data_IF_504855813031
#
_entry.id   IF_504855813031
#
_cell.length_a   1.000
_cell.length_b   1.000
_cell.length_c   1.000
_cell.angle_alpha   90.00
_cell.angle_beta   90.00
_cell.angle_gamma   90.00
#
_symmetry.space_group_name_H-M   'P 1'
#
loop_
_entity.id
_entity.type
_entity.pdbx_description
1 polymer ?
#
# COMPACT_ATOMS: atom_id res chain seq x y z
N UNK A 1 -19.13 29.72 -12.01
CA UNK A 1 -19.14 28.92 -11.87
C UNK A 1 -17.85 28.09 -10.57
N UNK A 2 -17.40 28.23 -9.15
CA UNK A 2 -16.53 27.90 -8.57
C UNK A 2 -15.70 26.82 -8.93
N UNK A 3 -14.91 26.65 -9.13
CA UNK A 3 -13.77 25.94 -8.36
C UNK A 3 -13.23 26.25 -7.15
N UNK A 4 -13.49 25.47 -5.91
CA UNK A 4 -12.00 26.05 -4.76
C UNK A 4 -11.18 24.16 -4.88
N UNK A 5 -9.86 24.49 -4.74
CA UNK A 5 -9.01 23.80 -4.46
C UNK A 5 -8.49 24.25 -3.51
N UNK A 6 -8.81 23.59 -2.72
CA UNK A 6 -7.55 23.71 -1.23
C UNK A 6 -6.25 22.84 -0.73
N UNK A 7 -5.12 23.77 -1.25
CA UNK A 7 -3.99 23.34 -0.60
C UNK A 7 -3.51 24.14 0.66
N UNK A 8 -3.86 22.83 2.01
CA UNK A 8 -3.16 23.09 2.88
C UNK A 8 -1.72 23.16 2.74
N UNK A 9 -0.85 24.04 2.66
CA UNK A 9 0.76 24.32 2.91
C UNK A 9 0.99 24.23 4.32
N UNK A 10 1.52 23.04 4.63
CA UNK A 10 2.39 23.10 6.01
C UNK A 10 2.71 24.46 6.76
N UNK A 11 2.14 24.59 8.20
CA UNK A 11 2.75 26.11 8.96
C UNK A 11 3.42 25.45 10.26
N UNK A 12 4.49 26.10 10.36
CA UNK A 12 5.53 25.92 10.89
C UNK A 12 5.35 26.39 12.56
N UNK A 13 5.83 25.61 13.74
CA UNK A 13 6.58 26.07 14.91
C UNK A 13 5.20 26.67 16.09
N UNK A 14 5.73 26.73 17.45
CA UNK A 14 6.53 25.81 18.10
C UNK A 14 6.30 25.10 19.60
N UNK A 15 7.56 24.32 19.97
CA UNK A 15 7.81 24.24 21.16
C UNK A 15 6.35 23.97 22.59
N UNK A 16 6.34 22.00 23.14
CA UNK A 16 6.42 21.90 24.00
C UNK A 16 5.47 20.75 24.87
N UNK A 17 5.98 19.70 24.39
CA UNK A 17 5.78 18.26 25.19
C UNK A 17 6.71 17.11 24.62
N UNK A 18 7.01 16.45 25.31
CA UNK A 18 7.90 14.62 25.28
C UNK A 18 7.54 14.64 24.00
N UNK A 19 7.60 14.74 22.55
CA UNK A 19 7.78 14.08 21.12
C UNK A 19 7.77 13.32 21.23
N UNK A 20 7.10 11.68 21.58
CA UNK A 20 7.11 10.65 21.02
C UNK A 20 6.58 10.58 19.84
N UNK A 21 7.93 10.98 18.57
CA UNK A 21 7.23 11.06 17.31
C UNK A 21 6.52 10.06 16.59
N UNK A 22 5.22 10.39 16.91
CA UNK A 22 4.51 8.89 15.77
C UNK A 22 4.88 9.14 14.30
N UNK A 23 5.38 7.80 13.66
CA UNK A 23 5.73 8.02 12.42
C UNK A 23 4.48 7.99 11.26
N UNK A 24 4.11 8.60 10.18
CA UNK A 24 3.02 9.03 9.75
C UNK A 24 3.71 7.96 8.40
N UNK A 25 2.70 6.88 7.79
CA UNK A 25 2.69 5.78 6.57
C UNK A 25 1.62 6.21 5.83
N UNK A 26 2.05 6.25 4.49
CA UNK A 26 1.42 6.15 3.21
C UNK A 26 1.03 5.15 2.51
N UNK A 27 0.50 4.50 2.31
CA UNK A 27 -0.11 3.74 0.66
C UNK A 27 -1.49 3.56 0.27
N UNK A 28 -0.69 3.29 -1.10
CA UNK A 28 -2.13 3.34 -1.99
C UNK A 28 -2.32 1.83 -2.57
N UNK A 29 -3.56 1.97 -2.85
CA UNK A 29 -4.09 0.12 -3.66
C UNK A 29 -4.89 0.65 -4.42
N UNK A 30 -4.66 0.40 -5.93
CA UNK A 30 -5.73 0.50 -6.71
C UNK A 30 -5.82 -0.90 -6.97
N UNK A 31 -7.21 -1.71 -6.81
CA UNK A 31 -8.26 -2.37 -6.99
C UNK A 31 -8.20 -2.92 -8.19
N UNK A 32 -7.81 -4.09 -9.13
CA UNK A 32 -8.45 -4.66 -10.34
C UNK A 32 -9.48 -4.50 -10.43
N UNK A 33 -10.15 -3.75 -11.14
CA UNK A 33 -11.39 -3.49 -12.21
C UNK A 33 -11.92 -3.24 -10.97
N UNK A 34 -11.92 -2.52 -9.95
CA UNK A 34 -12.17 -1.53 -8.54
C UNK A 34 -12.00 -0.64 -8.53
N UNK A 35 -11.96 0.61 -7.23
CA UNK A 35 -11.46 1.30 -6.69
C UNK A 35 -10.10 1.14 -6.23
N UNK A 36 -9.71 2.86 -5.86
CA UNK A 36 -8.77 3.32 -5.13
C UNK A 36 -8.98 3.25 -3.92
N UNK A 37 -8.09 2.67 -2.91
CA UNK A 37 -8.29 3.25 -2.09
C UNK A 37 -6.94 3.33 -1.21
N UNK A 38 -6.53 4.64 -0.50
CA UNK A 38 -5.97 5.45 0.02
C UNK A 38 -5.67 5.22 1.96
N UNK A 39 -4.65 5.18 2.12
CA UNK A 39 -4.72 4.61 3.93
C UNK A 39 -3.41 5.69 4.14
N UNK A 40 -3.84 6.66 5.33
CA UNK A 40 -2.67 7.36 6.05
C UNK A 40 -2.75 7.09 7.42
N UNK A 41 -1.69 6.33 8.13
CA UNK A 41 -1.04 5.68 9.29
C UNK A 41 -0.75 6.89 10.02
N UNK A 42 -0.94 6.86 11.54
CA UNK A 42 0.09 7.29 12.02
C UNK A 42 0.50 6.43 13.21
N UNK A 43 1.83 6.29 13.46
CA UNK A 43 2.21 4.67 14.16
C UNK A 43 2.77 5.61 15.70
N UNK A 44 2.46 5.20 16.84
CA UNK A 44 3.22 5.65 17.89
C UNK A 44 4.58 4.52 17.68
N UNK A 45 5.87 5.01 18.97
CA UNK A 45 6.25 5.15 19.11
C UNK A 45 6.53 2.97 19.83
N UNK A 46 5.63 2.79 20.37
CA UNK A 46 4.91 1.40 20.39
C UNK A 46 4.29 0.27 19.63
N UNK A 47 4.82 0.67 18.33
CA UNK A 47 4.33 0.09 16.73
C UNK A 47 3.32 -0.17 16.75
N UNK A 48 2.07 0.89 17.14
CA UNK A 48 0.62 0.79 17.16
C UNK A 48 -0.28 1.77 16.27
N UNK A 49 -1.18 1.70 15.81
CA UNK A 49 -1.42 2.58 15.11
C UNK A 49 -2.18 3.85 16.34
N UNK A 50 -2.24 5.09 16.33
CA UNK A 50 -3.03 5.86 17.13
C UNK A 50 -3.88 6.29 16.15
N UNK A 51 -3.64 6.68 15.01
CA UNK A 51 -4.47 7.30 14.04
C UNK A 51 -5.03 7.37 12.81
N UNK A 52 -5.38 7.11 12.21
CA UNK A 52 -6.26 6.38 10.40
C UNK A 52 -7.21 7.03 10.43
N UNK A 53 -6.38 7.75 8.92
CA UNK A 53 -7.51 7.92 7.42
C UNK A 53 -7.50 7.04 6.51
N UNK A 54 -8.85 6.28 5.89
CA UNK A 54 -8.76 5.94 4.83
C UNK A 54 -9.41 6.80 4.44
N UNK A 55 -8.99 6.57 2.43
CA UNK A 55 -9.75 7.73 1.20
C UNK A 55 -9.55 6.70 0.39
N UNK A 56 -10.35 7.17 -0.84
CA UNK A 56 -10.50 6.92 -2.25
C UNK A 56 -11.91 7.23 -3.34
N UNK A 57 -11.69 6.20 -4.31
CA UNK A 57 -12.84 6.67 -5.27
C UNK A 57 -13.77 5.62 -5.01
N UNK A 58 -13.81 5.05 -3.54
CA UNK A 58 -14.88 4.04 -3.52
C UNK A 58 -15.91 4.63 -2.78
N UNK A 59 -17.26 3.77 -2.30
CA UNK A 59 -18.30 4.28 -1.98
C UNK A 59 -18.93 2.99 -0.91
N UNK A 60 -19.24 3.23 0.21
CA UNK A 60 -20.05 2.50 1.36
C UNK A 60 -21.51 2.59 1.25
N UNK A 61 -22.78 1.65 1.34
CA UNK A 61 -24.14 2.19 1.25
C UNK A 61 -24.09 1.42 2.69
N UNK A 62 -24.75 1.94 3.88
CA UNK A 62 -25.17 3.39 4.10
C UNK A 62 -23.73 4.23 3.93
N UNK A 63 -23.60 5.46 3.56
CA UNK A 63 -22.35 6.09 3.73
C UNK A 63 -21.38 6.50 5.28
N UNK A 64 -22.83 6.53 6.21
CA UNK A 64 -22.30 6.61 7.48
C UNK A 64 -21.52 5.39 7.93
N UNK A 65 -21.60 4.46 7.26
CA UNK A 65 -20.50 3.05 7.51
C UNK A 65 -19.11 3.80 7.64
N UNK A 66 -18.68 4.96 7.08
CA UNK A 66 -17.31 4.97 6.78
C UNK A 66 -16.88 5.31 8.30
N UNK A 67 -17.96 6.12 9.18
CA UNK A 67 -17.04 6.34 10.04
C UNK A 67 -16.76 4.87 11.06
N UNK A 68 -17.10 3.85 10.95
CA UNK A 68 -16.44 2.81 11.44
C UNK A 68 -15.33 2.02 11.26
N UNK A 69 -14.76 2.60 9.99
CA UNK A 69 -13.38 2.25 9.71
C UNK A 69 -12.53 2.54 9.96
N UNK A 70 -11.80 3.87 10.18
CA UNK A 70 -11.05 4.53 10.98
C UNK A 70 -10.84 4.15 12.59
N UNK A 71 -11.97 4.00 13.38
CA UNK A 71 -11.59 3.68 14.46
C UNK A 71 -11.51 2.12 14.93
N UNK A 72 -11.52 1.24 13.90
CA UNK A 72 -11.78 -0.15 13.90
C UNK A 72 -10.04 -0.56 13.68
N UNK A 73 -9.28 0.74 13.39
CA UNK A 73 -7.88 0.46 12.65
C UNK A 73 -6.64 0.86 13.91
N UNK A 74 -7.62 1.96 14.90
CA UNK A 74 -7.15 2.36 16.27
C UNK A 74 -6.25 1.26 16.99
N UNK A 75 -5.04 1.36 18.00
CA UNK A 75 -4.16 -0.02 18.21
C UNK A 75 -4.25 -1.36 17.40
N UNK A 76 -4.27 -1.54 16.27
CA UNK A 76 -3.42 -2.45 15.47
C UNK A 76 -2.32 -2.26 15.64
N UNK A 77 -1.09 -3.18 15.79
CA UNK A 77 -0.24 -3.06 15.70
C UNK A 77 0.89 -3.67 14.38
N UNK A 78 2.35 -3.00 14.63
CA UNK A 78 2.78 -3.43 13.03
C UNK A 78 3.11 -4.99 12.50
N UNK A 79 2.88 -5.75 13.86
CA UNK A 79 3.11 -7.09 13.84
C UNK A 79 1.35 -7.98 13.32
N UNK A 80 0.23 -6.68 13.28
CA UNK A 80 -0.77 -7.26 12.75
C UNK A 80 -0.75 -8.04 11.38
N UNK A 81 -1.43 -8.75 11.27
CA UNK A 81 -1.69 -9.68 10.03
C UNK A 81 -2.57 -9.38 8.79
N UNK A 82 -2.71 -9.83 7.68
CA UNK A 82 -3.80 -9.33 7.03
C UNK A 82 -5.33 -9.80 7.29
N UNK A 83 -5.40 -11.07 7.87
CA UNK A 83 -6.34 -11.44 8.62
C UNK A 83 -7.17 -11.03 9.59
N UNK A 84 -6.59 -10.62 10.70
CA UNK A 84 -6.41 -9.98 11.92
C UNK A 84 -7.29 -8.70 11.38
N UNK A 85 -6.57 -7.89 10.37
CA UNK A 85 -6.77 -6.34 10.40
C UNK A 85 -8.25 -6.82 9.73
N UNK A 86 -8.63 -7.56 8.82
CA UNK A 86 -9.62 -7.93 8.16
C UNK A 86 -10.92 -8.41 9.19
N UNK A 87 -10.62 -9.20 9.82
CA UNK A 87 -11.75 -9.58 10.80
C UNK A 87 -12.64 -8.49 11.94
N UNK A 88 -11.07 -7.66 11.76
CA UNK A 88 -11.43 -6.19 12.89
C UNK A 88 -12.68 -5.16 12.08
N UNK A 89 -12.36 -5.04 10.92
CA UNK A 89 -13.16 -4.59 9.73
C UNK A 89 -14.19 -4.76 9.68
N UNK A 90 -14.40 -6.02 9.04
CA UNK A 90 -15.79 -6.98 9.00
C UNK A 90 -16.75 -6.46 10.30
N UNK A 91 -15.73 -7.26 11.11
CA UNK A 91 -16.77 -6.84 13.30
C UNK A 91 -16.84 -4.95 13.39
N UNK A 92 -16.03 -4.43 12.49
CA UNK A 92 -16.74 -2.85 13.01
C UNK A 92 -17.41 -2.71 11.95
N UNK A 93 -17.71 -2.83 11.09
CA UNK A 93 -19.17 -3.10 9.92
C UNK A 93 -20.21 -3.80 10.34
N UNK A 94 -20.22 -4.59 10.85
CA UNK A 94 -21.29 -5.63 11.83
C UNK A 94 -22.15 -4.51 12.79
N UNK A 95 -20.99 -3.85 13.01
CA UNK A 95 -21.59 -3.25 14.07
C UNK A 95 -22.37 -1.64 13.82
N UNK A 96 -23.12 -1.56 12.34
CA UNK A 96 -23.66 -0.59 11.85
C UNK A 96 -24.93 -0.64 11.77
N UNK A 97 -25.60 -0.15 11.58
CA UNK A 97 -27.45 -0.49 12.23
C UNK A 97 -28.21 -1.56 10.82
N UNK A 98 -27.48 -1.24 9.67
CA UNK A 98 -27.88 -1.39 8.18
C UNK A 98 -27.37 -2.23 7.61
N UNK A 99 -27.47 -2.82 6.76
CA UNK A 99 -26.06 -4.14 5.74
C UNK A 99 -25.21 -3.08 5.51
N UNK A 100 -24.10 -2.99 5.19
CA UNK A 100 -22.81 -1.93 4.71
C UNK A 100 -22.68 -3.05 3.68
N UNK A 101 -22.87 -2.25 2.50
CA UNK A 101 -22.23 -2.37 1.20
C UNK A 101 -20.98 -1.47 0.41
N UNK A 102 -20.06 -2.69 0.45
CA UNK A 102 -18.62 -2.07 -0.28
C UNK A 102 -18.42 -1.79 -1.83
N UNK A 103 -18.50 -0.78 -2.34
CA UNK A 103 -18.91 -0.47 -3.88
C UNK A 103 -16.90 -0.74 -4.26
N UNK A 104 -16.41 -0.90 -5.26
CA UNK A 104 -15.33 -1.14 -5.74
C UNK A 104 -14.20 -1.66 -4.69
N UNK A 105 -14.05 -2.04 -3.86
CA UNK A 105 -13.45 -3.56 -2.81
C UNK A 105 -13.84 -3.96 -1.96
N UNK A 106 -13.25 -4.47 -1.15
CA UNK A 106 -13.83 -5.19 0.34
C UNK A 106 -12.74 -5.04 1.14
N UNK A 107 -13.23 -5.75 2.73
CA UNK A 107 -12.43 -5.90 3.68
C UNK A 107 -10.75 -6.08 3.36
N UNK A 108 -10.99 -7.28 2.91
CA UNK A 108 -9.86 -7.62 2.16
C UNK A 108 -8.37 -6.57 1.19
N UNK A 109 -9.23 -6.24 0.59
CA UNK A 109 -8.31 -5.03 -0.08
C UNK A 109 -7.86 -3.87 0.82
N UNK A 110 -8.83 -3.30 1.67
CA UNK A 110 -8.16 -2.75 2.88
C UNK A 110 -6.95 -2.87 3.65
N UNK A 111 -7.65 -4.13 4.01
CA UNK A 111 -6.16 -4.84 5.13
C UNK A 111 -5.08 -5.19 4.65
N UNK A 112 -5.49 -5.42 2.61
CA UNK A 112 -4.11 -5.45 2.34
C UNK A 112 -3.32 -3.84 2.42
N UNK A 113 -4.13 -3.13 2.13
CA UNK A 113 -3.26 -1.59 1.72
C UNK A 113 -3.49 -1.61 3.50
N UNK A 114 -3.14 -1.47 4.43
CA UNK A 114 -3.25 -1.01 5.82
C UNK A 114 -1.47 -2.20 5.85
N UNK A 115 -2.28 -3.27 5.97
CA UNK A 115 -0.40 -3.81 6.08
C UNK A 115 0.51 -3.79 5.28
N UNK A 116 0.17 -2.98 3.76
CA UNK A 116 1.34 -2.91 3.53
C UNK A 116 1.97 -1.06 3.73
N UNK A 117 0.78 -0.39 4.33
CA UNK A 117 1.49 0.42 4.99
C UNK A 117 2.36 0.61 6.01
N UNK A 118 1.78 -0.37 6.76
CA UNK A 118 2.09 -0.85 8.19
C UNK A 118 4.05 -2.02 7.81
N UNK A 119 4.25 -2.17 6.73
CA UNK A 119 5.17 -2.97 6.57
C UNK A 119 6.52 -2.42 5.81
N UNK A 120 5.84 -0.30 5.28
CA UNK A 120 7.00 0.23 4.79
C UNK A 120 6.57 -0.33 2.98
N UNK A 121 5.73 -0.89 2.15
CA UNK A 121 5.64 -0.67 1.22
C UNK A 121 5.80 0.25 0.30
N UNK A 122 5.94 0.03 -0.53
CA UNK A 122 6.36 1.13 -1.57
C UNK A 122 5.58 0.74 -2.82
N UNK A 123 5.14 1.59 -3.37
CA UNK A 123 4.56 1.92 -4.88
C UNK A 123 5.69 1.49 -5.97
N UNK A 124 5.25 1.35 -7.52
CA UNK A 124 6.06 1.06 -8.75
C UNK A 124 6.42 2.62 -8.45
N UNK A 125 5.81 4.04 -8.06
CA UNK A 125 6.24 5.06 -8.51
C UNK A 125 7.27 5.73 -7.42
N UNK A 126 7.67 4.89 -6.41
CA UNK A 126 8.68 5.25 -5.62
C UNK A 126 9.69 5.18 -6.19
N UNK A 127 9.83 4.17 -7.15
CA UNK A 127 11.39 3.84 -7.41
C UNK A 127 12.00 4.45 -8.85
N UNK A 128 13.41 4.61 -8.98
CA UNK A 128 13.93 4.88 -10.23
C UNK A 128 14.32 3.54 -10.50
N UNK A 129 13.40 3.16 -11.52
CA UNK A 129 13.69 2.26 -12.38
C UNK A 129 15.10 2.27 -13.18
N UNK A 130 15.89 1.63 -13.28
CA UNK A 130 16.87 1.74 -13.98
C UNK A 130 15.67 0.30 -15.76
N UNK A 131 15.97 0.52 -16.66
CA UNK A 131 15.31 0.64 -17.84
C UNK A 131 16.36 -0.59 -18.78
N UNK A 132 16.72 -1.60 -18.63
CA UNK A 132 17.92 -2.50 -19.09
C UNK A 132 17.41 -2.77 -20.47
N UNK A 133 18.10 -3.28 -21.54
CA UNK A 133 17.64 -3.29 -22.92
C UNK A 133 18.88 -4.20 -23.41
N UNK A 134 19.34 -5.39 -23.01
CA UNK A 134 20.08 -6.48 -23.63
C UNK A 134 19.98 -6.50 -25.24
N UNK A 135 19.20 -6.67 -25.24
CA UNK A 135 18.75 -7.28 -26.65
C UNK A 135 18.55 -8.62 -26.66
N UNK A 136 18.72 -9.22 -28.30
CA UNK A 136 18.13 -10.76 -28.32
C UNK A 136 19.02 -11.74 -27.56
N UNK A 137 18.66 -12.39 -26.37
CA UNK A 137 19.54 -13.28 -25.32
C UNK A 137 19.24 -14.78 -25.75
N UNK A 138 19.61 -15.94 -25.67
CA UNK A 138 19.69 -17.32 -25.71
C UNK A 138 18.82 -17.15 -23.92
N UNK A 139 17.94 -18.17 -24.67
CA UNK A 139 16.68 -18.13 -23.28
C UNK A 139 17.67 -19.00 -22.06
N UNK A 140 18.75 -19.87 -22.15
CA UNK A 140 19.43 -19.78 -20.64
C UNK A 140 20.37 -18.63 -20.36
N UNK A 141 20.56 -17.52 -20.80
CA UNK A 141 21.56 -16.78 -20.17
C UNK A 141 20.42 -15.38 -20.00
N UNK A 142 19.32 -15.36 -20.45
CA UNK A 142 18.08 -14.58 -19.68
C UNK A 142 17.65 -14.81 -18.34
N UNK A 143 18.27 -16.28 -18.44
CA UNK A 143 17.33 -17.06 -16.77
C UNK A 143 18.59 -16.52 -15.46
N UNK A 144 19.67 -16.47 -16.27
CA UNK A 144 21.34 -16.69 -15.38
C UNK A 144 20.91 -14.81 -15.20
N UNK A 145 20.69 -14.33 -16.19
CA UNK A 145 20.69 -12.81 -15.95
C UNK A 145 19.90 -12.28 -14.70
N UNK A 146 18.68 -12.83 -14.66
CA UNK A 146 17.75 -12.55 -14.11
C UNK A 146 17.61 -12.69 -12.33
N UNK A 147 18.29 -13.79 -12.49
CA UNK A 147 18.88 -14.62 -10.85
C UNK A 147 20.10 -13.33 -10.24
N UNK A 148 21.00 -13.02 -10.98
CA UNK A 148 21.79 -11.94 -10.56
C UNK A 148 21.64 -10.82 -10.82
N UNK A 149 20.38 -10.42 -11.36
CA UNK A 149 20.31 -8.99 -11.47
C UNK A 149 19.36 -9.15 -9.86
N UNK A 150 18.12 -9.95 -9.41
CA UNK A 150 17.69 -10.33 -8.29
C UNK A 150 18.34 -10.56 -7.23
N UNK A 151 19.70 -11.12 -7.37
CA UNK A 151 20.44 -11.10 -6.23
C UNK A 151 21.25 -9.74 -6.38
N UNK A 152 21.38 -8.47 -6.88
CA UNK A 152 22.14 -7.96 -7.25
C UNK A 152 21.39 -6.67 -6.36
N UNK A 153 19.63 -6.53 -6.48
CA UNK A 153 19.22 -5.81 -5.95
C UNK A 153 18.61 -6.32 -4.73
N UNK A 154 18.94 -7.37 -4.16
CA UNK A 154 18.46 -8.01 -3.34
C UNK A 154 19.61 -7.45 -2.19
N UNK A 155 21.08 -7.60 -2.29
CA UNK A 155 22.14 -7.12 -2.23
C UNK A 155 22.86 -5.85 -2.09
N UNK A 156 21.60 -4.76 -2.43
CA UNK A 156 21.70 -3.50 -2.41
C UNK A 156 22.67 -2.66 -3.70
N UNK A 157 23.21 -3.95 -4.31
CA UNK A 157 24.26 -3.15 -5.17
C UNK A 157 23.86 -2.92 -6.53
N UNK A 158 22.53 -2.88 -6.51
CA UNK A 158 22.24 -1.99 -7.49
C UNK A 158 20.74 -1.76 -7.27
N UNK A 159 19.91 -0.99 -7.95
CA UNK A 159 18.42 -0.47 -7.85
C UNK A 159 17.60 -0.94 -8.18
N UNK A 160 16.90 -0.95 -8.39
CA UNK A 160 15.07 -1.86 -9.19
C UNK A 160 15.17 -1.26 -10.36
N UNK A 161 15.18 -2.85 -11.10
CA UNK A 161 15.57 -3.12 -12.49
C UNK A 161 14.03 -2.88 -13.49
N UNK A 162 13.99 -2.47 -14.45
CA UNK A 162 13.29 -2.95 -15.26
C UNK A 162 13.41 -3.69 -16.74
N UNK A 163 13.59 -4.78 -16.86
CA UNK A 163 13.86 -5.29 -18.13
C UNK A 163 13.01 -5.73 -18.96
N UNK A 164 12.86 -5.92 -20.59
CA UNK A 164 12.51 -6.65 -21.48
C UNK A 164 13.36 -7.80 -21.71
N UNK A 165 12.37 -8.91 -22.08
CA UNK A 165 12.96 -10.23 -21.98
C UNK A 165 12.53 -10.28 -23.76
N UNK A 166 13.89 -10.50 -24.38
CA UNK A 166 14.09 -10.86 -25.85
C UNK A 166 15.12 -12.33 -25.97
N UNK A 167 14.31 -13.05 -26.80
CA UNK A 167 14.88 -14.18 -27.03
C UNK A 167 14.05 -14.78 -28.87
N UNK A 168 15.00 -16.29 -29.24
CA UNK A 168 15.00 -16.37 -30.88
C UNK A 168 14.97 -17.92 -30.45
N UNK A 169 15.22 -18.80 -29.08
CA UNK A 169 14.81 -19.84 -29.35
C UNK A 169 13.28 -20.55 -28.79
N UNK A 170 13.19 -21.79 -29.12
CA UNK A 170 11.87 -22.26 -28.75
C UNK A 170 11.95 -22.86 -26.78
N UNK A 171 11.32 -22.05 -26.18
CA UNK A 171 11.83 -22.51 -25.02
C UNK A 171 10.41 -22.45 -23.78
N UNK A 172 10.43 -23.26 -23.24
CA UNK A 172 9.19 -22.61 -21.85
C UNK A 172 9.74 -22.32 -20.62
N UNK A 173 9.62 -21.03 -19.80
CA UNK A 173 10.55 -21.22 -18.76
C UNK A 173 9.30 -20.89 -17.79
N UNK A 174 10.09 -21.59 -16.59
CA UNK A 174 9.38 -21.94 -15.13
C UNK A 174 10.31 -20.90 -13.99
N UNK A 175 9.48 -20.26 -13.21
CA UNK A 175 9.98 -19.92 -12.25
C UNK A 175 9.58 -19.64 -10.78
#
# INVERSE_FOLDING_TARGET
>A
MGLKVYFHAYTSTPLGTLNTMSTNRHFELKVPGGKLIVVDIDVDPDNTISNATVSGDFFLEPEEAYDALSPALVGLTTASNTADIQSRLDAALERVDEPVALHGFNTRHLATTIKRALSGGTDFTDHSWEILRPGVLPTPVNVALDEVLLNEVAAGKRGPTLRFWEWEDKAVVYG
#
